data_IF_273779788676
#
_entry.id   IF_273779788676
#
_cell.length_a   1.000
_cell.length_b   1.000
_cell.length_c   1.000
_cell.angle_alpha   90.00
_cell.angle_beta   90.00
_cell.angle_gamma   90.00
#
_symmetry.space_group_name_H-M   'P 1'
#
loop_
_entity.id
_entity.type
_entity.pdbx_description
1 polymer ?
#
# COMPACT_ATOMS: atom_id res chain seq x y z
N UNK A 1 -0.40 -24.73 17.39
CA UNK A 1 0.67 -23.79 18.60
C UNK A 1 0.70 -22.34 17.41
N UNK A 2 -0.34 -21.42 17.51
CA UNK A 2 -0.30 -20.28 16.71
C UNK A 2 0.82 -20.01 17.81
N UNK A 3 1.67 -19.06 16.65
CA UNK A 3 3.11 -18.35 16.94
C UNK A 3 3.08 -17.04 17.53
N UNK A 4 2.80 -16.78 18.82
CA UNK A 4 2.72 -15.90 19.84
C UNK A 4 4.20 -15.49 19.98
N UNK A 5 5.00 -15.55 19.60
CA UNK A 5 6.65 -14.89 19.52
C UNK A 5 6.05 -13.50 18.24
N UNK A 6 5.66 -13.57 17.14
CA UNK A 6 5.63 -13.11 16.63
C UNK A 6 4.53 -11.54 16.53
N UNK A 7 3.81 -11.83 17.58
CA UNK A 7 2.69 -11.31 18.29
C UNK A 7 3.49 -9.78 19.22
N UNK A 8 4.63 -10.18 19.59
CA UNK A 8 5.64 -9.16 20.29
C UNK A 8 6.78 -8.65 19.54
N UNK A 9 6.66 -8.98 18.18
CA UNK A 9 7.49 -7.84 16.97
C UNK A 9 6.95 -6.72 16.69
N UNK A 10 5.97 -6.07 17.19
CA UNK A 10 5.48 -4.96 16.96
C UNK A 10 5.18 -4.32 18.29
N UNK A 11 5.41 -4.82 19.47
CA UNK A 11 5.24 -3.89 20.96
C UNK A 11 6.84 -2.78 20.95
N UNK A 12 7.73 -2.69 20.45
CA UNK A 12 8.71 -1.48 20.15
C UNK A 12 8.24 -0.11 19.43
N UNK A 13 7.73 -0.66 18.50
CA UNK A 13 7.39 0.74 17.35
C UNK A 13 6.38 1.18 17.62
N UNK A 14 4.80 0.35 18.35
CA UNK A 14 3.90 1.24 19.03
C UNK A 14 4.50 2.21 20.14
N UNK A 15 5.36 1.41 20.84
CA UNK A 15 5.90 2.54 22.48
C UNK A 15 6.35 3.98 21.30
N UNK A 16 6.62 3.24 20.09
CA UNK A 16 7.65 4.61 19.82
C UNK A 16 6.34 5.58 19.32
N UNK A 17 5.40 5.47 18.92
CA UNK A 17 4.11 6.16 18.72
C UNK A 17 3.89 7.21 19.46
N UNK A 18 3.63 6.29 20.89
CA UNK A 18 2.87 6.93 21.80
C UNK A 18 4.14 7.91 22.64
N UNK A 19 5.10 7.23 22.67
CA UNK A 19 6.39 8.12 24.11
C UNK A 19 6.75 9.69 23.08
N UNK A 20 6.68 9.54 22.00
CA UNK A 20 6.82 11.15 21.51
C UNK A 20 5.25 12.33 21.92
N UNK A 21 4.82 12.11 22.01
CA UNK A 21 3.72 13.34 23.17
C UNK A 21 4.12 12.76 24.79
N UNK A 22 5.15 11.94 25.33
CA UNK A 22 5.13 11.91 26.78
C UNK A 22 6.50 12.50 26.56
N UNK A 23 7.17 12.99 25.92
CA UNK A 23 8.70 14.08 26.39
C UNK A 23 8.06 15.47 26.36
N UNK A 24 6.77 16.09 25.63
CA UNK A 24 6.44 17.17 25.89
C UNK A 24 5.92 17.72 27.64
N UNK A 25 5.01 16.19 28.45
CA UNK A 25 4.72 16.39 29.73
C UNK A 25 5.86 16.35 30.92
N UNK A 26 6.69 15.84 30.85
CA UNK A 26 7.35 15.73 31.77
C UNK A 26 8.83 17.23 32.27
N UNK A 27 8.61 18.17 31.19
CA UNK A 27 9.05 19.64 31.54
C UNK A 27 8.99 20.72 31.90
N UNK A 28 7.24 20.70 32.95
CA UNK A 28 7.11 21.56 33.16
C UNK A 28 5.82 22.18 34.64
N UNK A 29 6.02 20.65 34.82
CA UNK A 29 5.38 20.81 35.98
C UNK A 29 6.65 20.68 37.74
N UNK A 30 7.36 20.51 37.35
CA UNK A 30 8.80 20.52 38.60
C UNK A 30 9.13 21.98 38.95
N UNK A 31 8.80 23.25 38.31
CA UNK A 31 9.35 24.52 38.37
C UNK A 31 8.40 24.86 39.11
N UNK A 32 6.68 24.18 39.06
CA UNK A 32 5.77 25.26 40.22
C UNK A 32 5.54 24.66 41.77
N UNK A 33 6.47 24.04 42.54
CA UNK A 33 6.13 23.46 43.19
C UNK A 33 7.64 23.60 44.43
N UNK A 34 8.22 25.06 44.24
CA UNK A 34 8.92 25.70 45.17
C UNK A 34 8.45 26.67 45.69
N UNK A 35 7.90 26.85 46.54
CA UNK A 35 7.01 27.63 47.89
C UNK A 35 6.48 26.99 48.71
N UNK A 36 6.14 26.31 49.53
CA UNK A 36 5.04 26.35 50.20
C UNK A 36 6.30 26.72 51.85
N UNK A 37 6.28 27.94 52.25
CA UNK A 37 6.89 28.23 53.87
C UNK A 37 5.68 27.79 54.35
N UNK A 38 6.03 26.57 55.00
CA UNK A 38 5.25 25.98 56.20
C UNK A 38 6.15 25.03 57.16
N UNK A 39 6.92 25.96 58.10
CA UNK A 39 7.23 25.56 59.19
C UNK A 39 6.25 25.20 60.34
N UNK A 40 6.47 23.74 60.18
CA UNK A 40 5.62 22.74 61.19
C UNK A 40 6.42 21.21 61.16
N UNK A 41 7.19 20.95 62.04
CA UNK A 41 8.06 19.78 61.73
C UNK A 41 7.46 18.17 62.10
N UNK A 42 6.49 18.02 62.75
CA UNK A 42 5.53 17.12 63.12
C UNK A 42 4.10 16.34 61.79
N UNK A 43 4.67 15.72 61.05
CA UNK A 43 3.77 14.92 59.91
C UNK A 43 4.26 14.01 59.71
N UNK A 44 4.04 13.07 60.07
CA UNK A 44 4.27 11.39 58.97
C UNK A 44 4.86 11.51 57.81
N UNK A 45 5.84 10.96 57.34
CA UNK A 45 6.65 10.56 56.21
C UNK A 45 5.74 9.94 55.38
N UNK A 46 4.61 9.40 55.73
CA UNK A 46 2.92 8.72 55.27
C UNK A 46 2.14 9.69 54.86
N UNK A 47 2.30 11.16 54.90
CA UNK A 47 1.51 12.15 53.96
C UNK A 47 1.61 12.44 52.32
N UNK A 48 3.40 12.50 52.55
CA UNK A 48 3.76 12.80 51.07
C UNK A 48 4.16 11.97 50.11
N UNK A 49 4.26 10.43 51.06
CA UNK A 49 3.67 9.10 50.07
C UNK A 49 3.47 8.81 49.66
N UNK A 50 1.82 9.36 50.37
CA UNK A 50 -0.14 9.17 50.03
C UNK A 50 -0.15 10.11 48.61
N UNK A 51 0.42 11.46 48.84
CA UNK A 51 -0.33 12.42 47.73
C UNK A 51 0.64 12.50 46.33
N UNK A 52 1.82 11.40 46.81
CA UNK A 52 2.77 11.44 45.46
C UNK A 52 1.73 9.99 44.85
N UNK A 53 1.48 9.10 45.59
CA UNK A 53 0.56 7.47 44.91
C UNK A 53 -0.57 8.47 43.97
N UNK A 54 -1.19 9.48 45.19
CA UNK A 54 -2.50 10.05 44.40
C UNK A 54 -1.93 10.33 43.10
N UNK A 55 -1.32 11.40 43.23
CA UNK A 55 -0.54 12.12 41.94
C UNK A 55 -0.45 11.06 40.68
N UNK A 56 0.18 9.97 41.04
CA UNK A 56 0.46 8.81 40.35
C UNK A 56 -0.32 8.10 39.68
N UNK A 57 -1.63 7.50 40.32
CA UNK A 57 -2.36 6.79 39.98
C UNK A 57 -3.27 8.06 39.25
N UNK A 58 -3.71 9.30 39.32
CA UNK A 58 -4.18 10.07 38.40
C UNK A 58 -3.66 10.34 37.27
N UNK A 59 -2.11 9.94 37.03
CA UNK A 59 -1.25 10.20 35.65
C UNK A 59 -1.76 8.88 34.91
N UNK A 60 -1.76 7.63 36.14
CA UNK A 60 -1.98 6.82 35.39
C UNK A 60 -3.12 6.49 34.45
N UNK A 61 -4.54 7.02 35.43
CA UNK A 61 -5.88 7.37 34.32
C UNK A 61 -5.97 8.04 33.34
N UNK A 62 -5.12 8.90 33.30
CA UNK A 62 -5.11 9.83 32.41
C UNK A 62 -4.87 9.33 30.73
N UNK A 63 -3.10 8.98 31.20
CA UNK A 63 -2.70 8.13 30.27
C UNK A 63 -3.80 6.36 29.58
N UNK A 64 -4.13 5.93 30.17
CA UNK A 64 -4.65 5.16 29.91
C UNK A 64 -6.38 5.46 28.72
N UNK A 65 -6.65 6.55 29.47
CA UNK A 65 -7.85 7.60 28.13
C UNK A 65 -7.52 7.85 27.27
N UNK A 66 -6.47 8.73 27.40
CA UNK A 66 -5.38 9.36 26.05
C UNK A 66 -5.53 8.33 25.47
N UNK A 67 -4.78 7.08 25.84
CA UNK A 67 -4.50 5.64 24.46
C UNK A 67 -6.02 4.93 24.22
N UNK A 68 -7.05 5.36 24.89
CA UNK A 68 -8.42 4.71 24.58
C UNK A 68 -9.08 5.40 23.72
N UNK A 69 -8.87 6.87 23.73
CA UNK A 69 -9.05 8.25 22.66
C UNK A 69 -8.44 8.11 21.38
N UNK A 70 -7.01 7.43 21.45
CA UNK A 70 -6.33 7.46 20.35
C UNK A 70 -6.65 6.31 19.33
N UNK A 71 -6.93 5.05 20.59
CA UNK A 71 -7.70 4.05 19.81
C UNK A 71 -8.82 4.16 18.50
N UNK A 72 -10.00 4.97 19.16
CA UNK A 72 -11.04 5.86 18.67
C UNK A 72 -10.13 6.67 17.43
N UNK A 73 -9.51 6.97 17.34
CA UNK A 73 -9.47 7.67 16.32
C UNK A 73 -8.75 6.98 15.11
N UNK A 74 -8.10 5.65 15.13
CA UNK A 74 -7.74 4.75 14.04
C UNK A 74 -8.74 3.58 13.67
N UNK A 75 -9.78 3.38 14.62
CA UNK A 75 -10.53 2.53 14.50
C UNK A 75 -12.19 3.20 13.38
N UNK A 76 -12.54 2.39 12.09
CA UNK A 76 -13.67 2.76 11.90
C UNK A 76 -15.01 2.59 12.08
N UNK A 77 -15.86 2.88 12.41
CA UNK A 77 -17.09 2.64 12.61
C UNK A 77 -17.60 2.49 14.14
N UNK A 78 -16.88 2.68 15.32
CA UNK A 78 -17.42 2.85 16.52
C UNK A 78 -18.55 3.00 17.24
N UNK A 79 -19.08 1.72 16.92
CA UNK A 79 -20.86 2.25 17.79
C UNK A 79 -21.13 2.67 19.10
N UNK A 80 -20.49 2.63 19.97
CA UNK A 80 -20.46 3.16 21.34
C UNK A 80 -19.56 3.88 21.49
N UNK A 81 -19.82 4.79 23.06
CA UNK A 81 -18.60 5.93 23.49
C UNK A 81 -18.31 4.80 24.62
N UNK A 82 -18.66 3.90 24.89
CA UNK A 82 -18.36 3.20 26.15
C UNK A 82 -17.24 2.11 26.02
N UNK A 83 -16.27 2.10 27.44
CA UNK A 83 -14.97 1.66 26.68
C UNK A 83 -14.87 -0.20 26.63
N UNK A 84 -15.80 -0.42 27.02
CA UNK A 84 -16.15 -1.55 26.67
C UNK A 84 -16.13 -2.43 24.99
N UNK A 85 -17.50 -1.11 24.29
CA UNK A 85 -17.80 -1.56 22.97
C UNK A 85 -16.78 -0.74 22.39
N UNK A 86 -15.45 0.26 22.92
CA UNK A 86 -14.90 0.86 21.92
C UNK A 86 -13.88 -0.96 21.86
N UNK A 87 -13.07 -1.09 23.14
CA UNK A 87 -12.28 -2.38 22.68
C UNK A 87 -13.13 -3.39 21.64
N UNK A 88 -14.20 -3.80 22.16
CA UNK A 88 -14.78 -4.76 21.23
C UNK A 88 -14.72 -4.46 19.56
N UNK A 89 -15.27 -3.19 19.12
CA UNK A 89 -15.22 -2.89 18.16
C UNK A 89 -13.73 -2.61 17.49
N UNK A 90 -12.68 -2.40 18.24
CA UNK A 90 -11.34 -2.47 17.33
C UNK A 90 -10.55 -4.20 17.73
N UNK A 91 -11.14 -4.98 18.50
CA UNK A 91 -10.89 -6.55 18.15
C UNK A 91 -11.71 -6.59 16.80
N UNK A 92 -12.77 -6.69 16.91
CA UNK A 92 -13.62 -6.67 15.48
C UNK A 92 -12.81 -6.43 13.81
N UNK A 93 -12.56 -5.25 14.17
CA UNK A 93 -11.79 -4.64 13.23
C UNK A 93 -10.32 -5.22 12.54
N UNK A 94 -9.61 -5.88 13.82
CA UNK A 94 -8.03 -6.51 13.82
C UNK A 94 -8.59 -7.76 13.01
N UNK A 95 -9.64 -8.29 13.41
CA UNK A 95 -10.01 -9.59 12.97
C UNK A 95 -10.25 -9.43 11.59
N UNK A 96 -11.08 -8.08 10.81
CA UNK A 96 -11.78 -8.08 9.45
C UNK A 96 -10.52 -7.68 8.72
N UNK A 97 -9.04 -7.25 9.12
CA UNK A 97 -8.04 -6.96 8.33
C UNK A 97 -7.10 -7.94 8.23
N UNK A 98 -7.04 -8.91 9.18
CA UNK A 98 -6.31 -10.28 9.30
C UNK A 98 -7.53 -11.37 8.12
N UNK A 99 -8.47 -10.97 8.00
CA UNK A 99 -9.61 -12.07 7.04
C UNK A 99 -9.01 -11.00 5.89
N UNK A 100 -9.19 -10.19 5.29
CA UNK A 100 -8.60 -9.53 4.33
C UNK A 100 -7.21 -9.34 3.82
N UNK A 101 -6.04 -9.29 4.50
CA UNK A 101 -4.84 -10.06 4.43
C UNK A 101 -4.79 -11.22 3.52
N UNK A 102 -5.16 -11.95 4.84
CA UNK A 102 -5.62 -13.73 4.17
C UNK A 102 -6.16 -13.94 2.68
N UNK A 103 -7.13 -13.46 2.51
CA UNK A 103 -7.81 -12.93 0.89
C UNK A 103 -6.79 -12.45 0.21
N UNK A 104 -6.48 -11.61 0.27
CA UNK A 104 -5.29 -10.95 -0.77
C UNK A 104 -4.42 -11.81 -1.51
N UNK A 105 -3.51 -12.19 0.54
CA UNK A 105 -2.34 -13.39 -0.06
C UNK A 105 -3.02 -14.63 -1.20
N UNK A 106 -4.00 -15.02 -0.64
CA UNK A 106 -4.69 -16.76 -1.44
C UNK A 106 -4.97 -15.94 -2.82
N UNK A 107 -6.03 -14.36 -3.44
CA UNK A 107 -5.78 -14.11 -4.83
C UNK A 107 -4.34 -13.79 -5.49
N UNK A 108 -3.28 -13.30 -4.73
CA UNK A 108 -1.68 -13.66 -5.61
C UNK A 108 -1.28 -14.35 -5.62
N UNK A 109 -1.75 -15.46 -4.72
CA UNK A 109 -0.68 -16.68 -4.82
C UNK A 109 -1.73 -17.84 -6.36
N UNK A 110 -3.08 -17.65 -5.99
CA UNK A 110 -4.09 -18.11 -7.39
C UNK A 110 -3.72 -17.67 -8.41
N UNK A 111 -3.02 -16.27 -8.37
CA UNK A 111 -2.91 -15.34 -9.76
C UNK A 111 -1.32 -15.98 -10.25
N UNK A 112 -0.30 -15.93 -9.43
CA UNK A 112 0.77 -16.55 -9.01
C UNK A 112 0.77 -17.77 -10.11
N UNK A 113 -0.07 -18.65 -9.41
CA UNK A 113 0.03 -20.27 -10.19
C UNK A 113 -0.88 -20.53 -11.19
N UNK A 114 -1.17 -19.43 -11.94
CA UNK A 114 -1.92 -19.14 -13.21
C UNK A 114 -2.87 -20.02 -13.29
N UNK A 115 -3.66 -20.62 -11.91
CA UNK A 115 -4.90 -20.76 -12.00
C UNK A 115 -6.20 -19.70 -12.33
N UNK A 116 -6.44 -19.20 -13.45
CA UNK A 116 -7.75 -18.85 -13.60
C UNK A 116 -9.04 -20.24 -13.42
N UNK A 117 -9.27 -19.73 -11.95
CA UNK A 117 -10.19 -20.08 -11.89
C UNK A 117 -11.90 -19.33 -12.53
N UNK A 118 -12.27 -20.17 -13.46
CA UNK A 118 -13.49 -19.66 -14.26
C UNK A 118 -14.62 -20.29 -13.19
N UNK A 119 -15.05 -19.16 -12.08
CA UNK A 119 -16.19 -19.43 -10.98
C UNK A 119 -17.11 -18.90 -12.05
N UNK A 120 -17.82 -19.46 -13.26
CA UNK A 120 -18.64 -19.04 -13.40
C UNK A 120 -19.87 -20.22 -12.62
N UNK A 121 -20.79 -19.08 -11.69
CA UNK A 121 -21.94 -19.22 -11.43
C UNK A 121 -22.78 -20.45 -11.91
N UNK A 122 -23.13 -21.68 -12.00
CA UNK A 122 -24.17 -22.94 -12.40
C UNK A 122 -25.28 -22.20 -12.29
N UNK A 123 -25.98 -21.72 -13.39
CA UNK A 123 -27.10 -21.56 -13.18
C UNK A 123 -27.99 -21.61 -14.45
N UNK A 124 -28.28 -22.61 -15.33
CA UNK A 124 -28.89 -22.85 -16.11
C UNK A 124 -29.39 -22.02 -17.66
N UNK A 125 -28.83 -21.80 -18.26
CA UNK A 125 -29.38 -21.69 -19.95
C UNK A 125 -29.30 -22.95 -21.53
N UNK A 126 -29.94 -23.07 -22.01
CA UNK A 126 -29.53 -24.03 -23.28
C UNK A 126 -28.74 -23.50 -24.29
N UNK A 127 -28.08 -24.63 -25.08
CA UNK A 127 -27.93 -24.32 -26.41
C UNK A 127 -26.60 -23.47 -26.80
N UNK A 128 -25.97 -24.92 -27.68
CA UNK A 128 -25.27 -25.22 -29.00
C UNK A 128 -23.84 -24.56 -29.64
N UNK A 129 -23.36 -26.17 -29.84
CA UNK A 129 -22.04 -25.69 -30.77
C UNK A 129 -21.06 -25.64 -30.31
N UNK A 130 -19.90 -26.53 -29.67
CA UNK A 130 -18.28 -26.13 -29.85
C UNK A 130 -17.60 -27.55 -30.26
N UNK A 131 -17.31 -27.69 -31.60
CA UNK A 131 -16.88 -28.83 -32.29
C UNK A 131 -16.07 -29.34 -31.42
N UNK A 132 -16.05 -30.93 -31.70
CA UNK A 132 -14.99 -32.26 -31.96
C UNK A 132 -13.46 -31.68 -32.50
N UNK A 133 -12.60 -31.40 -31.71
CA UNK A 133 -11.17 -31.47 -31.98
C UNK A 133 -10.69 -33.04 -31.33
N UNK A 134 -10.37 -33.69 -32.02
CA UNK A 134 -9.73 -34.97 -31.90
C UNK A 134 -8.42 -34.39 -31.92
N UNK A 135 -7.54 -35.25 -31.09
CA UNK A 135 -6.30 -35.83 -31.31
C UNK A 135 -5.68 -35.82 -32.43
N UNK A 136 -4.77 -34.70 -31.93
CA UNK A 136 -3.19 -35.24 -33.32
C UNK A 136 -1.81 -34.84 -32.55
N UNK A 137 -1.39 -35.48 -32.35
CA UNK A 137 0.22 -35.04 -31.83
C UNK A 137 1.13 -34.30 -32.30
N UNK A 138 1.42 -33.43 -31.64
CA UNK A 138 3.03 -33.05 -31.93
C UNK A 138 3.52 -31.92 -32.58
N UNK A 139 3.48 -30.99 -32.45
CA UNK A 139 4.46 -29.65 -32.48
C UNK A 139 4.52 -28.62 -31.75
N UNK A 140 5.97 -28.09 -31.54
CA UNK A 140 6.20 -26.99 -30.82
C UNK A 140 4.91 -25.60 -30.19
N UNK A 141 4.44 -25.16 -29.32
CA UNK A 141 3.89 -24.29 -29.26
C UNK A 141 4.78 -22.92 -29.69
N UNK A 142 4.25 -22.43 -31.54
CA UNK A 142 4.10 -21.09 -31.71
C UNK A 142 4.02 -20.22 -30.68
N UNK A 143 4.66 -19.05 -30.07
CA UNK A 143 4.39 -18.37 -29.34
C UNK A 143 3.08 -17.35 -30.12
N UNK A 144 1.84 -16.87 -28.68
CA UNK A 144 0.53 -16.30 -29.20
C UNK A 144 0.71 -15.75 -30.34
N UNK A 145 -0.02 -14.97 -31.16
CA UNK A 145 -0.15 -13.91 -31.80
C UNK A 145 0.36 -12.78 -30.71
N UNK A 146 1.11 -11.83 -30.96
CA UNK A 146 1.17 -10.98 -30.26
C UNK A 146 0.78 -9.44 -30.74
N UNK A 147 -0.50 -9.14 -30.26
CA UNK A 147 -1.33 -8.27 -30.76
C UNK A 147 -0.34 -7.12 -30.59
N UNK A 148 -0.26 -5.94 -31.49
CA UNK A 148 -0.06 -4.59 -31.17
C UNK A 148 -0.31 -3.84 -30.23
N UNK A 149 0.83 -3.22 -29.70
CA UNK A 149 0.11 -2.04 -28.37
C UNK A 149 -0.69 -1.06 -29.08
N UNK A 150 -2.43 -0.82 -28.43
CA UNK A 150 -3.23 0.10 -28.73
C UNK A 150 -2.92 1.25 -27.83
N UNK A 151 -1.82 2.32 -28.19
CA UNK A 151 -1.35 3.34 -27.98
C UNK A 151 -3.02 4.36 -28.34
N UNK A 152 -3.74 4.64 -26.62
CA UNK A 152 -4.25 5.70 -27.13
C UNK A 152 -3.92 6.87 -26.87
N UNK A 153 -2.80 7.54 -26.48
CA UNK A 153 -2.23 8.88 -26.34
C UNK A 153 -0.76 8.52 -25.74
N UNK A 154 -0.04 9.33 -26.30
CA UNK A 154 1.42 9.80 -25.71
C UNK A 154 1.62 11.17 -25.75
N UNK A 155 2.08 11.37 -24.43
CA UNK A 155 2.25 13.09 -23.79
C UNK A 155 3.90 13.18 -23.51
N UNK A 156 4.39 13.92 -23.72
CA UNK A 156 6.14 14.05 -23.40
C UNK A 156 5.70 15.94 -22.93
N UNK A 157 5.80 16.25 -21.68
CA UNK A 157 6.16 17.40 -21.03
C UNK A 157 7.18 16.95 -20.24
N UNK A 158 7.96 18.21 -20.58
CA UNK A 158 9.25 18.70 -20.44
C UNK A 158 8.66 20.03 -18.97
N UNK A 159 9.24 19.14 -17.68
CA UNK A 159 8.94 19.93 -16.64
C UNK A 159 10.28 20.43 -15.50
N UNK A 160 11.25 21.37 -16.08
CA UNK A 160 12.02 22.22 -15.97
C UNK A 160 13.54 21.94 -16.84
N UNK A 161 14.40 22.22 -16.06
CA UNK A 161 16.21 21.79 -17.33
C UNK A 161 16.12 20.21 -17.19
N UNK A 162 16.32 19.13 -16.19
CA UNK A 162 16.44 18.04 -16.18
C UNK A 162 15.33 17.12 -16.04
N UNK A 163 13.98 17.35 -15.52
CA UNK A 163 13.28 16.41 -15.74
C UNK A 163 12.14 16.74 -16.78
N UNK A 164 11.68 14.90 -16.80
CA UNK A 164 10.64 15.16 -18.14
C UNK A 164 9.44 14.57 -17.93
N UNK A 165 8.45 14.21 -18.18
CA UNK A 165 7.51 13.57 -17.65
C UNK A 165 6.21 13.04 -19.21
N UNK A 166 6.57 11.79 -18.94
CA UNK A 166 6.42 10.80 -20.19
C UNK A 166 4.99 10.35 -19.85
N UNK A 167 3.45 10.55 -20.18
CA UNK A 167 2.10 10.07 -19.79
C UNK A 167 2.25 9.41 -21.22
N UNK A 168 1.73 8.06 -21.32
CA UNK A 168 1.18 7.32 -22.01
C UNK A 168 0.14 6.70 -21.54
N UNK A 169 -0.92 6.78 -22.58
CA UNK A 169 -2.23 5.70 -22.45
C UNK A 169 -2.38 4.46 -23.33
N UNK A 170 -2.46 3.51 -22.96
CA UNK A 170 -2.90 2.61 -23.95
C UNK A 170 -4.31 1.55 -23.32
N UNK A 171 -4.53 1.02 -24.37
CA UNK A 171 -5.68 -0.49 -24.17
C UNK A 171 -5.02 -1.47 -23.16
N UNK A 172 -5.75 -1.74 -21.95
CA UNK A 172 -5.45 -2.87 -21.72
C UNK A 172 -6.03 -4.20 -22.04
N UNK A 173 -3.91 -5.24 -22.39
CA UNK A 173 -4.82 -6.25 -22.71
C UNK A 173 -3.38 -7.47 -21.64
N UNK A 174 -3.56 -9.07 -21.85
CA UNK A 174 -3.20 -9.88 -21.17
C UNK A 174 -1.10 -9.26 -21.04
N UNK A 175 -0.73 -8.92 -21.95
CA UNK A 175 0.57 -8.69 -22.25
C UNK A 175 0.96 -7.39 -22.42
N UNK A 176 0.33 -6.48 -22.43
CA UNK A 176 0.40 -4.78 -22.46
C UNK A 176 1.79 -4.27 -21.58
N UNK A 177 1.27 -4.39 -20.55
CA UNK A 177 2.11 -4.02 -19.51
C UNK A 177 3.43 -4.50 -19.19
N UNK A 178 3.81 -5.71 -19.85
CA UNK A 178 5.03 -6.78 -20.25
C UNK A 178 5.72 -5.58 -21.07
N UNK A 179 5.17 -5.69 -22.51
CA UNK A 179 5.61 -5.24 -23.39
C UNK A 179 6.28 -3.74 -23.27
N UNK A 180 5.57 -2.88 -22.20
CA UNK A 180 6.11 -1.50 -22.26
C UNK A 180 6.74 -1.38 -21.26
N UNK A 181 6.93 -2.57 -20.13
CA UNK A 181 7.73 -2.47 -18.89
C UNK A 181 9.41 -2.94 -20.51
N UNK A 182 9.24 -4.05 -21.67
CA UNK A 182 10.12 -4.23 -22.66
C UNK A 182 10.24 -2.85 -23.23
N UNK A 183 10.20 -2.19 -23.73
CA UNK A 183 9.57 -0.64 -24.45
C UNK A 183 10.95 0.01 -23.72
N UNK A 184 10.30 0.39 -21.96
CA UNK A 184 11.08 1.40 -20.84
C UNK A 184 12.52 0.75 -21.00
N UNK A 185 12.53 -0.49 -20.94
CA UNK A 185 14.26 -1.31 -20.71
C UNK A 185 15.04 -1.09 -21.65
N UNK A 186 14.71 -1.07 -23.14
CA UNK A 186 15.20 -1.05 -24.38
C UNK A 186 15.33 0.52 -24.39
N UNK A 187 15.10 1.39 -23.76
CA UNK A 187 15.16 3.04 -24.18
C UNK A 187 16.24 3.37 -23.06
N UNK A 188 16.69 2.81 -22.28
CA UNK A 188 17.83 2.53 -21.18
C UNK A 188 18.09 4.25 -20.53
N UNK A 189 16.40 5.16 -20.37
CA UNK A 189 17.01 6.28 -19.83
C UNK A 189 16.62 6.14 -18.21
N UNK A 190 17.23 7.09 -17.50
CA UNK A 190 17.30 7.26 -15.97
C UNK A 190 15.98 7.92 -15.39
N UNK A 191 15.44 6.29 -15.10
CA UNK A 191 13.73 6.22 -14.64
C UNK A 191 13.79 7.09 -12.94
N UNK A 192 13.36 8.13 -12.93
CA UNK A 192 13.53 8.64 -11.05
C UNK A 192 11.58 7.45 -10.70
N UNK A 193 11.11 7.96 -11.24
CA UNK A 193 9.95 7.42 -10.95
C UNK A 193 9.31 6.99 -12.39
N UNK A 194 8.54 5.88 -12.03
CA UNK A 194 7.19 5.29 -12.75
C UNK A 194 6.22 4.69 -11.84
N UNK A 195 4.96 5.36 -12.57
CA UNK A 195 3.70 5.22 -12.20
C UNK A 195 2.74 4.33 -13.13
N UNK A 196 1.90 3.49 -12.78
CA UNK A 196 1.57 2.44 -13.69
C UNK A 196 0.15 2.55 -12.49
N UNK A 197 -1.12 3.06 -13.39
CA UNK A 197 -2.49 3.10 -13.27
C UNK A 197 -3.39 2.57 -14.06
N UNK A 198 -3.98 2.22 -13.93
CA UNK A 198 -5.49 0.88 -14.68
C UNK A 198 -6.72 1.81 -13.97
N UNK A 199 -7.39 2.47 -14.73
CA UNK A 199 -8.60 3.19 -15.55
C UNK A 199 -9.63 2.52 -16.24
N UNK A 200 -10.51 1.42 -15.95
CA UNK A 200 -11.26 1.07 -16.65
C UNK A 200 -10.32 -0.05 -17.53
N UNK A 201 -10.74 0.23 -18.99
CA UNK A 201 -10.12 -0.73 -19.63
C UNK A 201 -9.16 0.27 -20.23
N UNK A 202 -7.98 1.37 -19.45
CA UNK A 202 -7.25 1.81 -20.16
C UNK A 202 -6.31 1.63 -19.29
N UNK A 203 -4.83 1.38 -19.29
CA UNK A 203 -3.28 1.34 -18.91
C UNK A 203 -2.94 3.17 -19.04
N UNK A 204 -2.86 3.43 -17.74
CA UNK A 204 -1.87 4.80 -17.33
C UNK A 204 -0.78 4.77 -17.55
N UNK A 205 0.42 5.27 -18.26
CA UNK A 205 1.89 4.82 -17.44
C UNK A 205 2.32 6.57 -17.35
N UNK A 206 2.63 6.90 -15.93
CA UNK A 206 3.34 7.89 -16.49
C UNK A 206 4.78 8.25 -15.52
N UNK A 207 6.02 8.53 -16.22
CA UNK A 207 7.12 8.05 -16.38
C UNK A 207 7.57 9.27 -15.93
N UNK A 208 8.64 9.86 -15.13
CA UNK A 208 9.47 10.80 -14.82
C UNK A 208 10.91 10.62 -15.01
N UNK A 209 11.34 10.81 -16.27
CA UNK A 209 12.84 10.63 -16.79
C UNK A 209 13.58 11.48 -16.13
N UNK A 210 14.71 11.50 -15.87
CA UNK A 210 16.16 12.54 -15.73
C UNK A 210 16.98 12.27 -16.98
N UNK A 211 16.68 13.27 -17.65
CA UNK A 211 17.90 13.30 -18.93
C UNK A 211 18.19 14.38 -19.22
N UNK A 212 19.90 15.15 -19.05
CA UNK A 212 20.30 15.78 -19.18
C UNK A 212 20.10 16.61 -20.81
N UNK A 213 19.32 17.47 -21.43
CA UNK A 213 19.00 18.14 -22.23
C UNK A 213 18.56 17.40 -23.53
N UNK A 214 17.53 16.59 -23.62
CA UNK A 214 16.96 15.84 -25.00
C UNK A 214 15.74 17.16 -24.96
N UNK A 215 15.19 16.57 -26.03
CA UNK A 215 14.39 17.56 -26.55
C UNK A 215 12.76 17.04 -26.88
N UNK A 216 12.08 17.28 -26.59
CA UNK A 216 10.65 17.10 -26.31
C UNK A 216 10.36 16.03 -26.94
N UNK A 217 10.30 16.43 -28.57
CA UNK A 217 10.21 15.55 -29.90
C UNK A 217 11.28 14.28 -29.90
N UNK A 218 12.76 14.62 -29.54
CA UNK A 218 13.61 13.43 -29.62
C UNK A 218 13.01 12.18 -28.78
N UNK A 219 12.86 12.51 -27.53
CA UNK A 219 12.19 11.92 -26.74
C UNK A 219 10.73 10.93 -27.03
N UNK A 220 9.85 11.62 -27.17
CA UNK A 220 8.49 10.83 -28.35
C UNK A 220 8.95 10.17 -29.66
N UNK A 221 9.64 10.65 -30.27
CA UNK A 221 9.70 9.55 -31.40
C UNK A 221 10.59 8.45 -31.02
N UNK A 222 11.94 8.36 -29.61
CA UNK A 222 12.31 7.57 -29.17
C UNK A 222 11.64 6.52 -28.94
N UNK A 223 10.36 7.20 -28.45
CA UNK A 223 9.49 6.06 -27.48
C UNK A 223 8.57 5.45 -28.45
N UNK A 224 8.11 6.18 -29.11
CA UNK A 224 7.22 5.76 -30.90
C UNK A 224 8.03 4.35 -31.37
N UNK A 225 9.22 4.60 -31.69
CA UNK A 225 10.03 3.71 -32.56
C UNK A 225 9.91 2.51 -31.61
N UNK A 226 10.63 2.36 -30.33
CA UNK A 226 10.34 1.83 -29.59
C UNK A 226 8.94 0.70 -28.96
N UNK A 227 8.18 1.09 -29.31
CA UNK A 227 6.95 0.47 -28.98
C UNK A 227 6.24 0.34 -30.63
N UNK A 228 6.90 0.73 -31.35
CA UNK A 228 7.04 0.23 -32.75
C UNK A 228 7.63 -1.17 -32.99
N UNK A 229 8.54 -0.85 -32.70
CA UNK A 229 9.56 -1.98 -32.89
C UNK A 229 9.04 -3.19 -31.82
N UNK A 230 8.94 -3.12 -30.88
CA UNK A 230 7.60 -4.06 -30.18
C UNK A 230 6.06 -4.58 -30.78
N UNK A 231 5.99 -3.66 -31.19
CA UNK A 231 4.52 -4.52 -32.11
C UNK A 231 4.48 -4.91 -33.39
N UNK A 232 6.03 -5.01 -34.04
CA UNK A 232 5.59 -5.71 -35.32
C UNK A 232 6.65 -7.08 -35.21
N UNK A 233 5.02 -8.08 -35.62
CA UNK A 233 5.69 -9.71 -35.30
C UNK A 233 7.05 -9.88 -36.28
N UNK A 234 7.62 -9.19 -36.95
CA UNK A 234 9.05 -9.85 -37.72
C UNK A 234 9.98 -8.96 -37.48
N UNK A 235 10.99 -10.28 -36.74
CA UNK A 235 12.91 -10.14 -36.61
C UNK A 235 12.86 -11.19 -36.13
N UNK A 236 13.28 -12.45 -37.08
CA UNK A 236 14.10 -13.69 -36.52
C UNK A 236 15.65 -13.20 -36.43
N UNK A 237 16.04 -13.12 -35.00
CA UNK A 237 17.56 -13.42 -35.04
C UNK A 237 17.75 -14.60 -35.95
#
# INVERSE_FOLDING_TARGET
>A
MENILDEYQYYWETNMFLQTEEFDSWGVDEAFYGSYDSSSPDGTPSSLEASKNILSERNRRKKLNDRLLALRAVVPNITKMDKASIIKDAIEYIQELRAQEKRIEEEISDLESGKIKNRATNEDDDGILREKRTNKNGQVPEPPPSFPIEVLDLRVNCMGEKTMVVSLTCGRRSDTIMKICQVIESLKMKIITATITIVANKLLITLFLEEEIAEEEEVKVKIEAAIAAISDPQKPI
#
